data_IF_294481464754
#
_entry.id   IF_294481464754
#
_cell.length_a   1.000
_cell.length_b   1.000
_cell.length_c   1.000
_cell.angle_alpha   90.00
_cell.angle_beta   90.00
_cell.angle_gamma   90.00
#
_symmetry.space_group_name_H-M   'P 1'
#
loop_
_entity.id
_entity.type
_entity.pdbx_description
1 polymer ?
#
# COMPACT_ATOMS: atom_id res chain seq x y z
N UNK A 1 17.19 7.93 -7.42
CA UNK A 1 17.62 7.76 -6.50
C UNK A 1 16.40 9.50 -5.64
N UNK A 2 17.23 9.01 -4.31
CA UNK A 2 16.43 9.97 -3.37
C UNK A 2 17.64 11.18 -2.65
N UNK A 3 18.28 10.42 -1.95
CA UNK A 3 19.43 11.24 -2.08
C UNK A 3 20.69 9.85 -1.05
N UNK A 4 22.07 10.99 -0.80
CA UNK A 4 22.71 10.26 -0.82
C UNK A 4 23.34 10.96 0.35
N UNK A 5 23.92 10.44 1.74
CA UNK A 5 24.93 10.73 2.92
C UNK A 5 25.95 10.42 3.82
N UNK A 6 27.03 10.57 4.18
CA UNK A 6 27.97 10.35 4.47
C UNK A 6 28.71 11.29 5.49
N UNK A 7 29.27 10.86 7.34
CA UNK A 7 30.07 10.96 7.87
C UNK A 7 31.08 10.27 8.39
N UNK A 8 32.06 10.64 9.14
CA UNK A 8 32.51 9.14 9.85
C UNK A 8 32.20 8.17 11.06
N UNK A 9 30.96 9.08 11.65
CA UNK A 9 30.05 8.38 12.41
C UNK A 9 29.00 7.22 12.31
N UNK A 10 28.16 7.84 10.74
CA UNK A 10 27.26 7.17 10.54
C UNK A 10 27.66 6.44 9.01
N UNK A 11 28.88 6.43 9.10
CA UNK A 11 29.04 5.62 7.05
C UNK A 11 28.41 6.12 6.04
N UNK A 12 28.12 5.04 4.85
CA UNK A 12 27.62 5.51 4.15
C UNK A 12 25.95 5.37 3.93
N UNK A 13 25.83 6.42 3.65
CA UNK A 13 23.94 6.00 3.61
C UNK A 13 22.97 6.22 2.48
N UNK A 14 22.13 6.02 2.08
CA UNK A 14 21.58 6.06 0.83
C UNK A 14 19.74 5.61 0.97
N UNK A 15 18.99 7.05 1.09
CA UNK A 15 17.70 6.47 0.31
C UNK A 15 17.79 6.44 -1.81
N UNK A 16 17.23 5.57 -1.96
CA UNK A 16 16.46 5.28 -3.03
C UNK A 16 14.89 4.46 -3.23
N UNK A 17 14.59 5.41 -4.18
CA UNK A 17 13.34 4.65 -4.69
C UNK A 17 13.42 4.77 -6.00
N UNK A 18 12.90 3.35 -6.68
CA UNK A 18 12.21 3.12 -7.94
C UNK A 18 11.39 2.14 -8.42
N UNK A 19 10.85 2.55 -9.41
CA UNK A 19 9.49 1.96 -10.18
C UNK A 19 9.71 1.06 -11.27
N UNK A 20 8.96 -0.37 -11.07
CA UNK A 20 8.98 -1.26 -12.17
C UNK A 20 7.96 -1.94 -12.29
N UNK A 21 7.38 -1.81 -13.50
CA UNK A 21 5.57 -2.27 -13.53
C UNK A 21 4.71 -1.47 -12.63
N UNK A 22 4.79 -0.36 -12.37
CA UNK A 22 3.54 0.60 -12.25
C UNK A 22 3.94 0.49 -10.33
N UNK A 23 4.28 -0.47 -9.87
CA UNK A 23 5.00 -0.14 -8.37
C UNK A 23 6.70 0.38 -8.15
N UNK A 24 5.87 1.01 -6.97
CA UNK A 24 7.59 1.88 -6.55
C UNK A 24 7.98 1.22 -5.24
N UNK A 25 8.83 1.02 -5.04
CA UNK A 25 10.05 0.83 -3.76
C UNK A 25 10.93 1.64 -3.43
N UNK A 26 11.09 1.98 -2.08
CA UNK A 26 11.67 2.88 -1.37
C UNK A 26 12.98 1.79 -0.51
N UNK A 27 13.91 1.86 -0.73
CA UNK A 27 15.38 1.39 0.19
C UNK A 27 15.63 2.33 0.58
N UNK A 28 16.42 1.75 1.69
CA UNK A 28 16.97 2.78 2.77
C UNK A 28 18.04 2.06 3.54
N UNK A 29 19.27 2.36 3.32
CA UNK A 29 20.46 1.84 3.81
C UNK A 29 21.56 2.48 4.85
N UNK A 30 21.99 2.21 5.38
CA UNK A 30 22.53 3.62 6.54
C UNK A 30 24.33 3.00 7.24
N UNK A 31 24.81 3.27 7.49
CA UNK A 31 26.51 2.40 8.01
C UNK A 31 27.24 1.42 7.11
N UNK A 32 26.94 1.64 5.89
CA UNK A 32 27.62 0.83 5.31
C UNK A 32 29.29 1.67 5.33
N UNK A 33 30.44 0.50 5.13
CA UNK A 33 31.68 0.19 4.77
C UNK A 33 31.97 1.41 3.81
N UNK A 34 31.88 1.93 2.43
CA UNK A 34 31.64 2.37 1.49
C UNK A 34 30.56 2.93 0.43
N UNK A 35 31.22 3.93 -0.40
CA UNK A 35 30.03 4.64 -1.71
C UNK A 35 29.42 3.35 -2.17
N UNK A 36 30.61 2.28 -2.40
CA UNK A 36 30.10 0.86 -3.34
C UNK A 36 29.26 0.12 -3.08
N UNK A 37 30.13 0.12 -1.16
CA UNK A 37 28.91 -0.99 -0.48
C UNK A 37 27.40 -0.79 -0.56
N UNK A 38 27.45 0.88 0.14
CA UNK A 38 25.98 1.18 0.12
C UNK A 38 24.83 1.47 -1.17
N UNK A 39 25.51 1.34 -2.98
CA UNK A 39 25.23 0.96 -3.75
C UNK A 39 24.45 -0.29 -3.75
N UNK A 40 26.17 -1.16 -4.07
CA UNK A 40 25.33 -2.94 -4.06
C UNK A 40 24.46 -3.36 -2.90
N UNK A 41 24.46 -2.98 -1.62
CA UNK A 41 23.26 -3.22 -0.64
C UNK A 41 22.21 -2.40 -1.07
N UNK A 42 21.79 -1.37 -1.63
CA UNK A 42 20.73 -0.91 -1.87
C UNK A 42 19.73 -1.51 -3.14
N UNK A 43 21.10 -1.88 -4.04
CA UNK A 43 20.43 -2.80 -5.53
C UNK A 43 20.07 -4.21 -5.35
N UNK A 44 20.71 -4.86 -4.29
CA UNK A 44 20.46 -5.88 -3.72
C UNK A 44 18.95 -6.00 -2.77
N UNK A 45 18.59 -5.43 -2.30
CA UNK A 45 17.18 -4.98 -1.47
C UNK A 45 16.12 -4.60 -2.53
N UNK A 46 16.82 -3.76 -3.66
CA UNK A 46 15.01 -3.73 -4.52
C UNK A 46 15.25 -4.63 -5.71
N UNK A 47 16.25 -5.02 -5.61
CA UNK A 47 16.29 -6.68 -6.81
C UNK A 47 15.49 -7.61 -5.91
N UNK A 48 15.34 -7.67 -4.64
CA UNK A 48 15.13 -8.77 -3.61
C UNK A 48 13.56 -8.20 -3.83
N UNK A 49 13.08 -7.15 -3.69
CA UNK A 49 11.68 -6.75 -3.37
C UNK A 49 10.60 -6.93 -4.95
N UNK A 50 11.18 -6.51 -5.98
CA UNK A 50 10.94 -6.63 -7.09
C UNK A 50 10.86 -7.90 -8.04
N UNK A 51 11.40 -8.85 -7.24
CA UNK A 51 11.33 -10.38 -7.44
C UNK A 51 10.64 -11.10 -6.94
N UNK A 52 10.47 -11.13 -5.77
CA UNK A 52 9.69 -11.87 -4.59
C UNK A 52 8.16 -11.29 -4.51
N UNK A 53 8.10 -9.71 -4.65
CA UNK A 53 6.78 -8.62 -3.93
C UNK A 53 6.35 -8.47 -5.42
N UNK A 54 5.28 -7.79 -5.58
CA UNK A 54 4.34 -7.32 -6.37
C UNK A 54 3.08 -6.57 -5.60
N UNK A 55 3.09 -5.10 -5.92
CA UNK A 55 1.68 -4.63 -5.41
C UNK A 55 1.26 -4.29 -6.28
N UNK A 56 -0.01 -4.56 -5.98
CA UNK A 56 -1.71 -3.75 -6.67
C UNK A 56 -2.54 -3.13 -6.15
N UNK A 57 -3.05 -2.10 -6.90
CA UNK A 57 -4.09 -1.57 -6.19
C UNK A 57 -5.51 -2.53 -6.55
N UNK A 58 -6.47 -2.73 -5.57
CA UNK A 58 -7.53 -3.83 -5.49
C UNK A 58 -8.73 -3.23 -5.74
N UNK A 59 -9.01 -2.03 -4.95
CA UNK A 59 -10.11 -1.48 -5.18
C UNK A 59 -9.88 0.35 -4.90
N UNK A 60 -10.40 1.19 -6.08
CA UNK A 60 -10.19 2.46 -5.87
C UNK A 60 -11.51 3.35 -4.99
N UNK A 61 -10.68 4.26 -4.30
CA UNK A 61 -11.82 5.13 -3.81
C UNK A 61 -12.94 5.38 -3.79
N UNK A 62 -14.28 5.01 -3.31
CA UNK A 62 -15.16 5.46 -4.31
C UNK A 62 -16.02 4.19 -5.06
N UNK A 63 -15.34 3.35 -5.13
CA UNK A 63 -16.38 1.77 -5.83
C UNK A 63 -16.65 1.72 -4.86
N UNK A 64 -18.26 1.25 -5.45
CA UNK A 64 -19.13 0.47 -4.75
C UNK A 64 -19.06 -0.86 -4.90
N UNK A 65 -18.72 -1.54 -3.50
CA UNK A 65 -18.42 -2.94 -2.98
C UNK A 65 -19.68 -3.88 -2.31
N UNK A 66 -20.66 -2.72 -1.90
CA UNK A 66 -21.67 -3.58 -1.82
C UNK A 66 -22.89 -2.38 -1.25
N UNK A 67 -24.20 -2.75 -0.64
CA UNK A 67 -25.28 -1.95 -0.42
C UNK A 67 -25.59 -2.42 1.18
N UNK A 68 -26.18 -1.39 2.23
CA UNK A 68 -26.12 -1.24 2.98
C UNK A 68 -27.88 -0.98 3.06
N UNK A 69 -28.70 -1.73 3.53
CA UNK A 69 -30.01 -0.98 4.19
C UNK A 69 -30.42 0.06 5.33
N UNK A 70 -30.45 0.60 4.88
CA UNK A 70 -30.86 2.13 5.57
C UNK A 70 -32.28 2.22 6.32
N UNK A 71 -32.46 2.52 8.22
CA UNK A 71 -33.69 2.83 8.12
C UNK A 71 -33.52 4.28 8.74
N UNK A 72 -34.87 4.73 9.09
CA UNK A 72 -35.51 6.29 8.99
C UNK A 72 -34.63 7.40 7.91
N UNK A 73 -34.06 6.70 6.97
CA UNK A 73 -33.21 7.46 6.05
C UNK A 73 -34.62 8.04 5.04
N UNK A 74 -33.78 9.27 4.57
CA UNK A 74 -34.93 9.25 2.98
C UNK A 74 -34.76 8.57 2.08
N UNK A 75 -33.43 7.89 1.97
CA UNK A 75 -33.00 6.68 1.31
C UNK A 75 -33.33 5.26 2.35
N UNK A 76 -33.43 4.01 1.25
CA UNK A 76 -33.41 3.04 1.79
C UNK A 76 -32.43 2.15 1.61
N UNK A 77 -31.14 2.89 1.04
CA UNK A 77 -30.22 2.03 0.35
C UNK A 77 -29.12 2.79 1.04
N UNK A 78 -28.04 2.97 1.04
CA UNK A 78 -26.65 3.20 1.03
C UNK A 78 -25.55 2.63 0.49
N UNK A 79 -24.36 3.36 -0.69
CA UNK A 79 -23.30 2.38 -1.25
C UNK A 79 -22.29 2.48 -0.30
N UNK A 80 -22.22 1.03 0.17
CA UNK A 80 -20.94 0.79 1.13
C UNK A 80 -19.65 0.68 -0.07
N UNK A 81 -18.73 1.12 0.25
CA UNK A 81 -17.01 1.31 -0.14
C UNK A 81 -15.98 1.79 0.38
N UNK A 82 -14.74 1.96 -0.45
CA UNK A 82 -13.27 2.52 0.48
C UNK A 82 -13.34 3.85 0.53
N UNK A 83 -13.40 4.65 1.59
CA UNK A 83 -12.89 5.90 1.48
C UNK A 83 -11.33 5.85 0.77
N UNK A 84 -10.64 4.95 1.14
CA UNK A 84 -9.21 5.55 0.05
C UNK A 84 -9.06 4.04 -0.82
N UNK A 85 -8.09 4.28 -1.97
CA UNK A 85 -7.71 3.21 -2.61
C UNK A 85 -7.09 2.36 -1.80
N UNK A 86 -7.46 0.64 -1.70
CA UNK A 86 -6.94 -0.56 -1.62
C UNK A 86 -6.02 -1.11 -1.94
N UNK A 87 -4.36 -0.27 -2.04
CA UNK A 87 -3.17 -1.27 -2.75
C UNK A 87 -2.47 -1.67 -1.37
N UNK A 88 -2.39 -3.22 -1.83
CA UNK A 88 -1.77 -4.71 -1.43
C UNK A 88 -0.81 -4.87 -1.85
N UNK A 89 0.80 -5.25 -0.75
CA UNK A 89 1.69 -5.86 -1.35
C UNK A 89 1.83 -7.24 -0.97
N UNK A 90 1.71 -7.93 -2.07
CA UNK A 90 2.27 -9.71 -1.64
C UNK A 90 3.23 -10.14 -2.09
N UNK A 91 3.41 -11.27 -1.45
CA UNK A 91 4.91 -12.19 -2.12
C UNK A 91 4.02 -12.73 -3.48
N UNK A 92 4.62 -12.67 -4.77
CA UNK A 92 4.55 -13.11 -5.97
C UNK A 92 3.80 -14.47 -6.26
N UNK A 93 2.81 -14.31 -7.04
CA UNK A 93 1.94 -15.58 -7.36
C UNK A 93 0.93 -16.38 -6.14
N UNK A 94 1.22 -15.25 -4.60
CA UNK A 94 0.15 -15.26 -3.88
C UNK A 94 -1.40 -14.50 -4.27
N UNK A 95 -1.24 -13.91 -5.09
CA UNK A 95 -2.23 -12.94 -5.64
C UNK A 95 -3.67 -13.51 -5.83
N UNK A 96 -3.76 -14.65 -6.16
CA UNK A 96 -4.85 -15.95 -6.87
C UNK A 96 -5.35 -16.51 -5.24
N UNK A 97 -4.92 -16.40 -4.63
CA UNK A 97 -5.37 -16.76 -2.99
C UNK A 97 -6.04 -15.74 -2.19
N UNK A 98 -6.42 -14.68 -2.58
CA UNK A 98 -6.88 -13.59 -1.76
C UNK A 98 -8.21 -14.05 -1.66
N UNK A 99 -8.77 -13.83 -1.04
CA UNK A 99 -10.37 -13.71 -0.82
C UNK A 99 -10.61 -12.56 0.24
N UNK A 100 -11.42 -11.77 -0.49
CA UNK A 100 -12.11 -10.37 0.37
C UNK A 100 -13.38 -11.18 1.02
N UNK A 101 -13.63 -10.13 2.28
CA UNK A 101 -15.10 -10.47 2.82
C UNK A 101 -15.29 -8.90 3.12
N UNK A 102 -16.49 -8.29 3.41
CA UNK A 102 -16.93 -7.38 4.09
C UNK A 102 -18.01 -7.21 4.58
N UNK A 103 -17.99 -6.83 5.96
CA UNK A 103 -19.17 -7.04 7.29
C UNK A 103 -19.50 -5.96 7.47
N UNK A 104 -20.78 -5.24 7.13
CA UNK A 104 -21.80 -4.49 7.51
C UNK A 104 -22.31 -4.70 8.36
N UNK A 105 -22.97 -3.44 9.38
CA UNK A 105 -23.50 -3.94 10.56
C UNK A 105 -24.88 -4.01 9.87
N UNK A 106 -25.73 -4.85 10.33
CA UNK A 106 -27.43 -5.31 9.75
C UNK A 106 -28.42 -4.09 10.21
N UNK A 107 -28.25 -3.52 10.60
CA UNK A 107 -29.08 -2.30 10.62
C UNK A 107 -28.41 -0.73 10.81
N UNK A 108 -28.12 -0.32 9.27
CA UNK A 108 -27.82 1.24 9.35
C UNK A 108 -28.66 2.46 9.78
N UNK A 109 -28.89 3.01 10.59
CA UNK A 109 -29.74 4.40 10.85
C UNK A 109 -29.16 5.31 10.65
N UNK A 110 -29.92 6.41 9.59
CA UNK A 110 -29.88 7.76 9.64
C UNK A 110 -29.89 8.34 10.80
N UNK A 111 -29.14 9.67 10.54
CA UNK A 111 -28.29 9.85 9.79
C UNK A 111 -27.11 9.15 9.13
N UNK A 112 -26.46 9.02 7.98
CA UNK A 112 -25.25 8.69 7.81
C UNK A 112 -24.42 9.84 6.59
N UNK A 113 -23.52 9.44 6.93
CA UNK A 113 -22.07 10.80 6.55
C UNK A 113 -21.46 10.09 5.76
N UNK A 114 -20.46 10.74 4.49
CA UNK A 114 -20.07 10.26 3.41
C UNK A 114 -18.89 10.19 4.34
N UNK A 115 -18.40 8.84 4.37
CA UNK A 115 -17.13 8.20 5.05
C UNK A 115 -16.97 8.08 6.58
N UNK A 116 -18.31 7.47 6.67
CA UNK A 116 -18.64 6.82 7.89
C UNK A 116 -18.39 5.62 7.93
N UNK A 117 -17.37 4.87 9.18
CA UNK A 117 -17.15 3.38 9.04
C UNK A 117 -18.32 2.61 10.53
#
# INVERSE_FOLDING_TARGET
>A
GLKTGHTDEAGYCLVASAVRDGQRMIAVVFGTNSEQARAAETQKLLTYGFRFFESRNFYKKGTELTKGLVWKGSEHEVKAGLAEDLTMTLPRGQMQKLQASMVLEPQLMAPIQQGQV
#
